data_IF_220873030752
#
_entry.id   IF_220873030752
#
_cell.length_a   1.000
_cell.length_b   1.000
_cell.length_c   1.000
_cell.angle_alpha   90.00
_cell.angle_beta   90.00
_cell.angle_gamma   90.00
#
_symmetry.space_group_name_H-M   'P 1'
#
loop_
_entity.id
_entity.type
_entity.pdbx_description
1 polymer ?
#
# COMPACT_ATOMS: atom_id res chain seq x y z
N UNK A 1 -12.75 15.16 19.03
CA UNK A 1 -12.00 14.00 18.11
C UNK A 1 -11.38 12.73 18.36
N UNK A 2 -12.30 11.83 17.26
CA UNK A 2 -11.55 10.57 17.66
C UNK A 2 -10.49 10.30 16.95
N UNK A 3 -9.37 9.72 17.76
CA UNK A 3 -8.24 9.25 17.27
C UNK A 3 -8.26 8.70 15.95
N UNK A 4 -7.24 8.53 15.01
CA UNK A 4 -6.99 7.73 13.86
C UNK A 4 -6.12 6.51 14.21
N UNK A 5 -6.09 5.25 14.23
CA UNK A 5 -5.13 4.20 14.96
C UNK A 5 -4.47 3.82 13.39
N UNK A 6 -3.42 3.41 13.42
CA UNK A 6 -2.54 2.56 12.43
C UNK A 6 -2.16 1.51 12.97
N UNK A 7 -2.87 0.48 12.21
CA UNK A 7 -2.32 -1.19 13.10
C UNK A 7 -2.52 -2.35 11.68
N UNK A 8 -1.82 -3.16 12.15
CA UNK A 8 -2.14 -4.59 11.33
C UNK A 8 -3.64 -5.50 11.30
N UNK A 9 -4.52 -5.50 10.49
CA UNK A 9 -5.37 -6.27 10.11
C UNK A 9 -5.12 -7.68 10.91
N UNK A 10 -5.83 -8.19 11.70
CA UNK A 10 -5.72 -9.74 12.38
C UNK A 10 -6.62 -10.06 11.05
N UNK A 11 -5.84 -11.76 10.81
CA UNK A 11 -6.08 -12.21 9.69
C UNK A 11 -8.08 -12.16 10.00
N UNK A 12 -8.42 -12.83 11.08
CA UNK A 12 -9.83 -13.41 11.43
C UNK A 12 -10.29 -12.02 10.67
N UNK A 13 -10.31 -11.03 10.63
CA UNK A 13 -10.98 -8.91 10.29
C UNK A 13 -10.79 -9.22 8.60
N UNK A 14 -9.86 -10.07 8.04
CA UNK A 14 -10.19 -9.65 6.77
C UNK A 14 -11.04 -9.66 5.58
N UNK A 15 -12.19 -10.15 6.18
CA UNK A 15 -13.35 -9.97 5.34
C UNK A 15 -13.86 -8.61 5.84
N UNK A 16 -13.47 -7.80 6.58
CA UNK A 16 -13.85 -6.32 6.82
C UNK A 16 -13.31 -5.59 6.15
N UNK A 17 -11.89 -5.83 5.23
CA UNK A 17 -11.13 -5.08 4.21
C UNK A 17 -12.05 -5.34 2.97
N UNK A 18 -12.65 -6.26 2.90
CA UNK A 18 -13.44 -6.36 1.62
C UNK A 18 -14.69 -5.39 1.59
N UNK A 19 -14.74 -5.88 2.97
CA UNK A 19 -16.27 -4.74 2.80
C UNK A 19 -15.73 -3.33 2.60
N UNK A 20 -14.78 -2.91 2.96
CA UNK A 20 -14.14 -1.46 3.35
C UNK A 20 -14.14 -1.37 1.68
N UNK A 21 -13.37 -1.82 0.90
CA UNK A 21 -12.94 -1.73 -0.70
C UNK A 21 -14.90 -1.66 -1.35
N UNK A 22 -15.43 -2.51 -1.33
CA UNK A 22 -17.16 -2.46 -1.82
C UNK A 22 -17.72 -1.37 -1.57
N UNK A 23 -17.54 -1.47 -0.30
CA UNK A 23 -18.51 0.12 0.19
C UNK A 23 -18.03 1.38 -0.39
N UNK A 24 -16.70 1.54 -0.72
CA UNK A 24 -16.21 2.89 -1.65
C UNK A 24 -16.05 2.61 -3.14
N UNK A 25 -16.64 1.54 -3.56
CA UNK A 25 -17.06 1.34 -4.76
C UNK A 25 -15.46 0.77 -5.79
N UNK A 26 -14.23 0.64 -5.01
CA UNK A 26 -12.82 0.53 -5.00
C UNK A 26 -12.73 -0.96 -5.83
N UNK A 27 -12.18 -0.89 -6.86
CA UNK A 27 -11.96 -2.15 -7.64
C UNK A 27 -10.84 -2.93 -7.01
N UNK A 28 -10.13 -2.10 -6.08
CA UNK A 28 -9.17 -3.07 -4.78
C UNK A 28 -9.70 -4.34 -4.30
N UNK A 29 -9.10 -5.45 -3.98
CA UNK A 29 -9.61 -6.36 -3.45
C UNK A 29 -8.18 -6.75 -1.87
N UNK A 30 -8.94 -7.50 -1.05
CA UNK A 30 -8.75 -7.70 -0.10
C UNK A 30 -7.45 -9.12 -0.43
N UNK A 31 -6.13 -8.35 -0.40
CA UNK A 31 -5.06 -9.63 -1.13
C UNK A 31 -5.12 -10.81 0.09
N UNK A 32 -4.98 -11.84 -0.53
CA UNK A 32 -5.22 -13.40 0.20
C UNK A 32 -3.87 -13.42 0.97
N UNK A 33 -2.55 -12.75 0.83
CA UNK A 33 -1.48 -12.94 1.15
C UNK A 33 -1.04 -12.11 1.68
N UNK A 34 0.10 -11.95 2.70
CA UNK A 34 0.69 -10.59 3.42
C UNK A 34 0.20 -9.67 4.73
N UNK A 35 0.43 -9.25 4.40
CA UNK A 35 -0.06 -8.63 6.11
C UNK A 35 -1.06 -7.29 5.59
N UNK A 36 -1.96 -7.18 5.70
CA UNK A 36 -2.68 -5.95 5.63
C UNK A 36 -2.82 -4.74 6.79
N UNK A 37 -2.48 -3.82 6.52
CA UNK A 37 -2.48 -3.03 7.61
C UNK A 37 -3.72 -2.03 7.50
N UNK A 38 -4.47 -1.19 8.37
CA UNK A 38 -5.53 -0.30 8.33
C UNK A 38 -5.25 1.26 9.26
N UNK A 39 -5.97 2.01 8.51
CA UNK A 39 -6.03 3.60 9.47
C UNK A 39 -7.72 3.37 9.75
N UNK A 40 -7.68 3.42 10.87
CA UNK A 40 -9.26 2.98 11.68
C UNK A 40 -9.30 4.05 12.33
N UNK A 41 -11.03 4.42 12.48
CA UNK A 41 -11.31 5.47 13.72
C UNK A 41 -12.36 4.21 14.48
N UNK A 42 -13.71 4.89 14.09
CA UNK A 42 -14.50 4.17 14.63
C UNK A 42 -14.76 2.62 13.38
N UNK A 43 -14.87 3.14 12.31
CA UNK A 43 -14.40 1.99 10.78
C UNK A 43 -13.15 2.27 10.33
N UNK A 44 -13.22 1.52 9.23
CA UNK A 44 -11.34 1.56 8.40
C UNK A 44 -12.14 2.69 7.51
N UNK A 45 -11.19 3.48 7.46
CA UNK A 45 -10.74 4.82 6.68
C UNK A 45 -9.60 4.65 5.70
N UNK A 46 -8.72 3.62 5.67
CA UNK A 46 -7.52 3.68 5.03
C UNK A 46 -7.24 1.82 5.07
N UNK A 47 -6.87 1.79 3.96
CA UNK A 47 -5.71 0.22 3.90
C UNK A 47 -4.86 0.40 2.90
N UNK A 48 -3.63 -0.45 3.33
CA UNK A 48 -2.60 -1.76 2.41
C UNK A 48 -2.34 -2.60 2.85
N UNK A 49 -1.63 -3.39 1.82
CA UNK A 49 -1.33 -4.59 2.13
C UNK A 49 0.33 -4.73 1.64
N UNK A 50 1.20 -5.50 2.74
CA UNK A 50 2.33 -5.90 2.39
C UNK A 50 2.79 -7.11 2.08
N UNK A 51 3.28 -7.46 1.55
CA UNK A 51 3.57 -8.93 0.93
C UNK A 51 4.82 -9.40 1.00
N UNK A 52 5.85 -10.39 1.40
CA UNK A 52 7.39 -10.51 1.52
C UNK A 52 7.45 -10.91 0.18
N UNK A 53 8.75 -10.42 -0.22
CA UNK A 53 9.35 -10.84 -1.67
C UNK A 53 10.67 -10.40 -1.45
N UNK A 54 11.39 -11.75 -2.15
CA UNK A 54 12.60 -11.48 -2.66
C UNK A 54 13.35 -10.19 -1.51
N UNK A 55 14.22 -10.06 -0.25
CA UNK A 55 14.95 -9.38 0.41
C UNK A 55 14.11 -8.25 0.60
N UNK A 56 12.86 -8.36 0.31
CA UNK A 56 12.04 -7.08 1.19
C UNK A 56 10.30 -7.02 1.23
N UNK A 57 9.80 -6.29 0.70
CA UNK A 57 8.34 -6.18 0.44
C UNK A 57 7.86 -5.69 -0.39
N UNK A 58 6.78 -5.89 -1.32
CA UNK A 58 6.18 -5.24 -1.87
C UNK A 58 4.70 -4.63 -1.06
N UNK A 59 4.68 -3.25 -1.56
CA UNK A 59 3.44 -2.51 -1.07
C UNK A 59 2.37 -2.77 -1.96
N UNK A 60 1.05 -3.34 -1.47
CA UNK A 60 -0.04 -3.19 -2.76
C UNK A 60 -1.37 -2.75 -1.92
N UNK A 61 -2.44 -2.24 -3.12
CA UNK A 61 -3.59 -1.86 -2.41
C UNK A 61 -3.76 -0.68 -1.54
N UNK A 62 -3.13 0.11 -2.05
CA UNK A 62 -2.92 1.85 -0.83
C UNK A 62 -4.76 2.07 -1.29
N UNK A 63 -5.60 2.49 -0.25
CA UNK A 63 -7.10 2.65 -0.65
C UNK A 63 -7.21 3.71 0.38
N UNK A 64 -7.27 5.06 0.73
CA UNK A 64 -8.23 5.69 1.51
C UNK A 64 -9.30 6.42 0.93
N UNK A 65 -10.66 6.29 1.91
CA UNK A 65 -11.69 6.67 2.01
C UNK A 65 -11.70 8.16 1.25
N UNK A 66 -12.46 8.73 -0.06
CA UNK A 66 -12.12 9.70 -0.39
C UNK A 66 -12.81 11.36 0.34
N UNK A 67 -13.48 11.13 1.63
CA UNK A 67 -13.82 11.97 2.71
C UNK A 67 -12.78 12.11 3.59
N UNK A 68 -11.56 11.15 3.52
CA UNK A 68 -10.59 11.44 4.47
C UNK A 68 -8.88 11.62 3.55
N UNK A 69 -9.33 11.69 2.35
CA UNK A 69 -7.93 12.14 1.64
C UNK A 69 -8.05 13.79 2.17
N UNK A 70 -6.73 14.43 1.80
CA UNK A 70 -5.55 15.12 1.94
C UNK A 70 -5.87 15.40 3.82
N UNK A 71 -5.63 14.55 4.21
CA UNK A 71 -5.49 14.61 5.75
C UNK A 71 -4.20 13.64 6.49
N UNK A 72 -3.17 13.57 4.80
CA UNK A 72 -2.15 13.06 5.34
C UNK A 72 -2.17 11.21 6.08
N UNK A 73 -3.48 10.98 5.69
CA UNK A 73 -3.93 9.67 6.15
C UNK A 73 -3.01 8.47 5.47
N UNK A 74 -2.86 8.46 4.19
CA UNK A 74 -2.33 7.38 3.82
C UNK A 74 -0.58 7.24 4.16
N UNK A 75 -0.23 8.53 4.02
CA UNK A 75 1.27 8.83 4.59
C UNK A 75 1.70 8.17 6.00
N UNK A 76 0.79 8.49 6.77
CA UNK A 76 0.85 8.06 7.93
C UNK A 76 1.04 6.14 8.27
N UNK A 77 -0.63 6.42 7.45
CA UNK A 77 -0.54 4.41 6.82
C UNK A 77 1.08 3.61 6.77
N UNK A 78 1.57 4.59 5.66
CA UNK A 78 2.59 3.56 4.99
C UNK A 78 3.71 4.13 6.18
N UNK A 79 3.77 5.30 6.66
CA UNK A 79 4.69 5.36 7.68
C UNK A 79 4.98 4.55 8.85
N UNK A 80 3.11 3.77 9.58
CA UNK A 80 3.73 2.85 10.33
C UNK A 80 3.70 1.51 9.95
N UNK A 81 3.28 1.27 8.84
CA UNK A 81 3.26 -0.13 8.27
C UNK A 81 4.55 -0.39 7.83
N UNK A 82 5.36 0.23 7.94
CA UNK A 82 7.06 0.14 7.04
C UNK A 82 7.74 0.29 8.17
N UNK A 83 7.66 1.21 9.46
CA UNK A 83 8.56 1.31 10.47
C UNK A 83 9.11 0.19 11.11
N UNK A 84 8.85 -0.88 11.08
CA UNK A 84 8.98 -2.59 11.88
C UNK A 84 9.68 -3.19 10.60
N UNK A 85 9.73 -2.70 9.80
CA UNK A 85 10.70 -3.46 8.41
C UNK A 85 11.43 -3.27 8.12
N UNK A 86 13.09 -4.45 7.75
CA UNK A 86 13.79 -3.81 7.44
C UNK A 86 14.06 -4.44 6.10
N UNK A 87 15.03 -3.83 5.05
CA UNK A 87 15.08 -3.96 4.13
C UNK A 87 14.14 -2.63 2.68
N UNK A 88 14.61 -2.83 1.55
CA UNK A 88 13.45 -2.08 1.12
C UNK A 88 12.29 -2.64 0.52
N UNK A 89 11.17 -1.64 0.58
CA UNK A 89 9.97 -1.59 0.19
C UNK A 89 9.74 -1.21 -0.93
N UNK A 90 9.23 -1.96 -2.05
CA UNK A 90 8.40 -1.35 -3.37
C UNK A 90 7.16 -0.97 -3.61
N UNK A 91 6.85 -0.71 -4.88
CA UNK A 91 5.37 -0.58 -5.04
C UNK A 91 5.34 0.50 -6.42
N UNK A 92 4.11 -0.40 -6.76
CA UNK A 92 4.17 0.19 -8.30
C UNK A 92 2.80 1.19 -8.31
N UNK A 93 3.18 2.16 -9.36
CA UNK A 93 1.97 3.29 -9.47
C UNK A 93 1.66 4.36 -10.67
N UNK A 94 0.84 5.14 -11.30
CA UNK A 94 0.94 5.46 -12.22
C UNK A 94 2.24 6.75 -11.92
N UNK A 95 3.05 7.15 -12.68
CA UNK A 95 3.72 8.01 -13.51
C UNK A 95 3.01 9.31 -12.44
N UNK A 96 2.08 9.60 -12.70
CA UNK A 96 1.89 10.88 -11.90
C UNK A 96 1.46 10.72 -10.46
N UNK A 97 1.66 9.85 -10.04
CA UNK A 97 1.53 10.07 -8.59
C UNK A 97 3.27 9.89 -7.73
N UNK A 98 4.19 9.85 -8.94
CA UNK A 98 5.21 9.59 -8.53
C UNK A 98 5.80 10.95 -7.14
N UNK A 99 5.27 12.20 -7.47
CA UNK A 99 5.46 13.21 -6.22
C UNK A 99 4.76 12.76 -5.24
N UNK A 100 3.73 12.01 -4.86
CA UNK A 100 3.14 11.50 -4.12
C UNK A 100 4.10 10.79 -3.04
N UNK A 101 4.91 10.01 -3.79
CA UNK A 101 5.26 8.96 -2.47
C UNK A 101 6.78 9.94 -2.23
N UNK A 102 7.65 10.54 -3.16
CA UNK A 102 8.75 11.22 -2.98
C UNK A 102 9.16 11.55 -1.79
N UNK A 103 8.14 12.73 -1.14
CA UNK A 103 8.03 12.92 -0.20
C UNK A 103 8.11 12.28 1.11
N UNK A 104 7.57 10.71 0.96
CA UNK A 104 7.59 9.39 1.81
C UNK A 104 9.03 8.59 2.01
N UNK A 105 9.97 8.93 0.93
CA UNK A 105 11.10 8.25 0.85
C UNK A 105 10.98 7.37 -0.46
N UNK A 106 9.97 6.98 -1.79
CA UNK A 106 9.99 6.43 -2.26
C UNK A 106 10.51 7.03 -3.48
N UNK A 107 11.75 6.71 -4.40
CA UNK A 107 12.45 6.85 -5.49
C UNK A 107 12.16 5.81 -6.54
N UNK A 108 12.58 6.06 -7.73
CA UNK A 108 12.38 5.37 -8.79
C UNK A 108 13.66 4.13 -8.47
N UNK A 109 13.10 3.02 -8.84
CA UNK A 109 13.57 1.82 -8.24
C UNK A 109 14.66 1.49 -9.52
N UNK A 110 15.75 1.20 -9.11
CA UNK A 110 16.99 0.42 -10.36
C UNK A 110 17.45 -0.27 -10.32
N UNK A 111 16.69 -1.08 -9.41
CA UNK A 111 16.29 -2.86 -9.75
C UNK A 111 15.05 -3.09 -9.27
N UNK A 112 14.47 -4.31 -9.35
CA UNK A 112 13.72 -5.12 -8.92
C UNK A 112 14.17 -6.29 -8.60
N UNK A 113 13.54 -7.27 -7.19
CA UNK A 113 13.17 -9.07 -7.52
C UNK A 113 12.73 -8.83 -8.48
N UNK A 114 13.01 -10.17 -8.90
CA UNK A 114 12.61 -11.15 -9.84
C UNK A 114 11.15 -11.55 -9.98
N UNK A 115 10.30 -12.08 -9.19
CA UNK A 115 9.24 -11.45 -9.53
C UNK A 115 8.48 -10.45 -9.02
N UNK A 116 9.25 -9.35 -9.01
CA UNK A 116 8.15 -8.01 -8.98
C UNK A 116 8.87 -7.17 -10.92
N UNK A 117 9.85 -7.70 -11.12
CA UNK A 117 10.27 -7.33 -12.21
C UNK A 117 9.16 -7.89 -13.22
N UNK A 118 9.31 -9.23 -12.98
CA UNK A 118 7.87 -10.04 -14.33
C UNK A 118 6.35 -9.77 -14.06
N UNK A 119 5.96 -9.26 -12.63
CA UNK A 119 4.98 -8.65 -12.62
C UNK A 119 4.83 -7.29 -12.94
N UNK A 120 6.01 -6.19 -13.17
CA UNK A 120 5.74 -5.33 -13.45
C UNK A 120 5.95 -4.77 -15.23
N UNK A 121 6.52 -5.79 -15.66
CA UNK A 121 6.64 -5.74 -17.08
C UNK A 121 5.49 -6.33 -17.89
N UNK A 122 4.83 -7.61 -17.24
CA UNK A 122 3.27 -8.14 -17.35
C UNK A 122 2.56 -6.34 -17.39
N UNK A 123 2.47 -5.97 -16.63
CA UNK A 123 1.26 -5.39 -16.36
C UNK A 123 1.84 -3.94 -16.52
N UNK A 124 2.86 -3.07 -16.69
CA UNK A 124 3.05 -2.06 -17.95
C UNK A 124 2.32 -2.66 -19.51
N UNK A 125 2.31 -3.77 -19.76
CA UNK A 125 2.30 -3.72 -21.33
C UNK A 125 0.56 -3.27 -21.24
N UNK A 126 -0.20 -3.05 -20.11
CA UNK A 126 -1.68 -2.12 -20.32
C UNK A 126 -1.85 -0.96 -19.59
N UNK A 127 -0.81 -0.75 -18.76
CA UNK A 127 -1.16 0.25 -18.03
C UNK A 127 0.29 1.53 -17.82
N UNK A 128 0.28 2.42 -17.81
CA UNK A 128 1.16 3.38 -17.60
C UNK A 128 2.17 3.11 -15.84
N UNK A 129 3.07 2.35 -15.86
CA UNK A 129 3.34 2.33 -14.39
C UNK A 129 4.84 2.67 -13.90
N UNK A 130 5.32 3.31 -13.48
CA UNK A 130 6.40 3.12 -12.42
C UNK A 130 7.08 2.30 -11.49
N UNK A 131 7.99 1.62 -11.14
CA UNK A 131 8.64 0.94 -10.02
C UNK A 131 9.20 1.81 -8.67
N UNK A 132 8.65 1.98 -7.87
CA UNK A 132 9.46 2.89 -6.81
C UNK A 132 9.61 2.11 -5.67
N UNK A 133 10.90 2.37 -5.29
CA UNK A 133 11.42 1.47 -4.18
C UNK A 133 11.81 3.09 -2.54
N UNK A 134 11.79 2.18 -1.65
CA UNK A 134 12.07 2.96 -0.08
C UNK A 134 12.97 1.93 0.54
N UNK A 135 14.08 2.48 0.87
CA UNK A 135 14.54 2.00 1.09
C UNK A 135 14.91 2.48 2.85
N UNK A 136 14.87 0.93 3.85
CA UNK A 136 14.76 1.25 5.38
C UNK A 136 16.06 1.96 5.87
#
# INVERSE_FOLDING_TARGET
MPETHFMPLPDECRPLLGKFYRQHQSSMRAASKGQAWVAKRQEIIGALCLTPVENGHWLTSLFVAPEERGQSVARRLIEAAVQPLTGPVWLFCHPDLQGVYQPMGFEEAQRLPQSLGERFMRYSRSKALVALCRNA
#
